data_IF_377397205708
#
_entry.id   IF_377397205708
#
_cell.length_a   1.000
_cell.length_b   1.000
_cell.length_c   1.000
_cell.angle_alpha   90.00
_cell.angle_beta   90.00
_cell.angle_gamma   90.00
#
_symmetry.space_group_name_H-M   'P 1'
#
loop_
_entity.id
_entity.type
_entity.pdbx_description
1 polymer ?
#
# COMPACT_ATOMS: atom_id res chain seq x y z
N UNK A 1 46.66 10.85 11.23
CA UNK A 1 46.45 10.72 10.09
C UNK A 1 44.76 10.27 9.89
N UNK A 2 43.90 10.65 9.82
CA UNK A 2 42.45 9.85 9.36
C UNK A 2 42.75 8.91 8.58
N UNK A 3 42.20 7.84 8.45
CA UNK A 3 41.55 6.90 7.13
C UNK A 3 40.34 7.11 7.01
N UNK A 4 40.33 7.39 5.83
CA UNK A 4 38.53 7.44 5.77
C UNK A 4 38.18 6.06 5.33
N UNK A 5 36.92 5.07 5.82
CA UNK A 5 36.70 4.31 5.75
C UNK A 5 35.02 4.42 5.13
N UNK A 6 35.43 4.34 4.26
CA UNK A 6 34.01 3.84 2.56
C UNK A 6 32.96 3.79 3.20
N UNK A 7 31.82 4.64 3.32
CA UNK A 7 30.16 4.69 3.13
C UNK A 7 30.04 3.44 2.20
N UNK A 8 29.09 2.28 3.15
CA UNK A 8 28.82 1.10 2.45
C UNK A 8 27.81 2.02 2.05
N UNK A 9 26.51 1.91 1.36
CA UNK A 9 25.16 1.98 1.10
C UNK A 9 24.80 0.76 0.50
N UNK A 10 24.08 -0.08 1.72
CA UNK A 10 23.12 -1.41 1.63
C UNK A 10 21.87 -0.38 0.62
N UNK A 11 21.79 -0.22 -0.59
CA UNK A 11 21.05 -0.77 -1.40
C UNK A 11 20.28 -1.79 -1.34
N UNK A 12 19.61 -2.22 -0.37
CA UNK A 12 18.97 -3.93 -0.42
C UNK A 12 17.44 -2.78 -0.76
N UNK A 13 17.46 -4.31 -1.43
CA UNK A 13 15.66 -4.23 -1.50
C UNK A 13 14.53 -3.63 -2.55
N UNK A 14 14.24 -3.09 -3.41
CA UNK A 14 13.21 -2.65 -3.55
C UNK A 14 12.19 -4.42 -4.38
N UNK A 15 11.37 -4.50 -3.56
CA UNK A 15 10.88 -5.56 -3.94
C UNK A 15 9.78 -5.04 -4.65
N UNK A 16 9.37 -4.76 -5.85
CA UNK A 16 8.62 -4.43 -6.95
C UNK A 16 7.43 -5.42 -6.61
N UNK A 17 6.64 -4.86 -5.64
CA UNK A 17 4.91 -5.72 -5.85
C UNK A 17 4.29 -5.11 -7.58
N UNK A 18 4.47 -6.12 -7.96
CA UNK A 18 3.32 -6.12 -9.23
C UNK A 18 1.73 -5.54 -8.92
N UNK A 19 2.00 -4.06 -9.81
CA UNK A 19 0.50 -3.17 -9.74
C UNK A 19 -0.28 -4.12 -10.32
N UNK A 20 -1.55 -4.47 -9.74
CA UNK A 20 -2.54 -5.15 -10.16
C UNK A 20 -2.99 -3.95 -11.05
N UNK A 21 -3.34 -4.17 -12.57
CA UNK A 21 -3.41 -2.69 -13.15
C UNK A 21 -4.98 -3.60 -13.74
N UNK A 22 -5.89 -2.59 -14.60
CA UNK A 22 -6.62 -3.15 -15.64
C UNK A 22 -6.56 -4.23 -16.75
N UNK A 23 -5.08 -4.45 -17.05
CA UNK A 23 -4.88 -5.64 -17.69
C UNK A 23 -4.80 -6.83 -17.26
N UNK A 24 -5.28 -6.77 -15.68
CA UNK A 24 -4.87 -8.25 -15.22
C UNK A 24 -6.48 -8.93 -15.27
N UNK A 25 -7.44 -8.26 -14.94
CA UNK A 25 -8.92 -8.42 -15.43
C UNK A 25 -9.42 -9.88 -16.53
N UNK A 26 -9.58 -10.79 -15.74
CA UNK A 26 -10.06 -11.84 -16.26
C UNK A 26 -11.60 -11.93 -16.58
N UNK A 27 -12.03 -12.11 -17.34
CA UNK A 27 -13.78 -11.77 -17.59
C UNK A 27 -14.42 -13.79 -17.48
N UNK A 28 -15.56 -13.95 -16.78
CA UNK A 28 -15.90 -15.54 -16.90
C UNK A 28 -16.31 -15.75 -18.80
N UNK A 29 -16.45 -16.71 -18.67
CA UNK A 29 -17.16 -17.27 -20.17
C UNK A 29 -18.02 -17.57 -20.41
N UNK A 30 -18.54 -17.24 -19.09
CA UNK A 30 -20.81 -17.21 -19.51
C UNK A 30 -21.25 -15.56 -20.08
N UNK A 31 -20.31 -14.67 -20.55
CA UNK A 31 -20.68 -13.35 -21.06
C UNK A 31 -20.54 -13.75 -22.41
N UNK A 32 -21.80 -12.86 -22.90
CA UNK A 32 -21.95 -12.55 -24.13
C UNK A 32 -21.34 -11.98 -24.77
N UNK A 33 -20.34 -12.34 -25.94
CA UNK A 33 -18.97 -11.13 -27.06
C UNK A 33 -19.33 -9.56 -26.54
N UNK A 34 -20.58 -9.22 -26.52
CA UNK A 34 -21.07 -8.03 -26.24
C UNK A 34 -21.60 -7.44 -24.84
N UNK A 35 -21.48 -7.92 -24.46
CA UNK A 35 -21.66 -8.38 -22.93
C UNK A 35 -19.79 -7.73 -22.43
N UNK A 36 -18.79 -8.30 -22.87
CA UNK A 36 -17.62 -8.65 -22.40
C UNK A 36 -16.75 -6.83 -22.98
N UNK A 37 -17.30 -6.75 -24.30
CA UNK A 37 -16.74 -5.51 -24.95
C UNK A 37 -17.55 -4.42 -23.53
N UNK A 38 -18.30 -4.51 -23.71
CA UNK A 38 -18.85 -3.17 -22.56
C UNK A 38 -17.78 -2.97 -21.53
N UNK A 39 -17.59 -4.21 -20.90
CA UNK A 39 -16.85 -4.47 -19.65
C UNK A 39 -15.73 -3.94 -19.93
N UNK A 40 -14.80 -4.63 -20.78
CA UNK A 40 -13.77 -3.87 -21.71
C UNK A 40 -13.60 -2.27 -21.56
N UNK A 41 -14.87 -1.95 -22.34
CA UNK A 41 -14.27 -0.36 -22.42
C UNK A 41 -14.75 0.05 -21.33
N UNK A 42 -15.17 -0.43 -20.19
CA UNK A 42 -16.26 0.35 -18.61
C UNK A 42 -14.54 -0.21 -17.82
N UNK A 43 -13.93 -0.94 -18.21
CA UNK A 43 -12.40 -0.83 -17.26
C UNK A 43 -11.41 -0.53 -17.72
N UNK A 44 -11.57 0.21 -18.96
CA UNK A 44 -10.48 1.13 -19.59
C UNK A 44 -11.20 2.81 -19.16
N UNK A 45 -11.99 3.00 -19.21
CA UNK A 45 -12.67 4.40 -18.56
C UNK A 45 -12.51 4.80 -17.28
N UNK A 46 -12.40 3.39 -16.51
CA UNK A 46 -12.07 3.84 -14.74
C UNK A 46 -10.31 3.11 -14.12
N UNK A 47 -9.75 3.14 -15.18
CA UNK A 47 -8.21 2.11 -14.68
C UNK A 47 -8.17 2.62 -12.73
N UNK A 48 -8.23 3.92 -12.69
CA UNK A 48 -8.23 4.52 -11.28
C UNK A 48 -8.94 3.50 -10.22
N UNK A 49 -9.79 2.63 -10.24
CA UNK A 49 -10.24 1.78 -9.37
C UNK A 49 -9.63 0.63 -9.04
N UNK A 50 -8.52 0.04 -10.25
CA UNK A 50 -8.32 -1.03 -9.94
C UNK A 50 -6.85 -0.90 -9.50
N UNK A 51 -6.28 0.01 -8.78
CA UNK A 51 -5.02 0.35 -8.36
C UNK A 51 -5.07 -0.14 -7.27
N UNK A 52 -3.50 -0.87 -6.76
CA UNK A 52 -3.14 -1.69 -5.60
C UNK A 52 -3.04 -0.69 -4.37
N UNK A 53 -3.02 1.02 -4.95
CA UNK A 53 -3.02 1.82 -3.91
C UNK A 53 -4.37 2.37 -3.31
N UNK A 54 -5.19 2.22 -2.39
CA UNK A 54 -6.43 2.40 -1.87
C UNK A 54 -5.83 3.76 -1.26
N UNK A 55 -5.11 4.67 -0.98
CA UNK A 55 -3.96 5.27 -0.24
C UNK A 55 -4.24 7.14 -0.57
N UNK A 56 -4.55 6.85 -2.33
CA UNK A 56 -4.51 8.43 -2.53
C UNK A 56 -5.78 8.84 -2.77
N UNK A 57 -7.10 9.50 -2.14
CA UNK A 57 -8.12 10.44 -2.22
C UNK A 57 -7.29 11.45 -2.32
N UNK A 58 -8.55 12.30 -3.27
CA UNK A 58 -7.79 13.67 -3.66
C UNK A 58 -9.12 14.58 -2.59
N UNK A 59 -8.56 14.08 -1.50
CA UNK A 59 -9.22 15.26 -0.04
C UNK A 59 -8.05 15.93 0.04
N UNK A 60 -8.22 16.96 0.95
CA UNK A 60 -7.60 18.04 1.41
C UNK A 60 -7.08 17.87 2.45
N UNK A 61 -5.41 17.72 3.04
CA UNK A 61 -4.93 17.16 4.33
C UNK A 61 -5.35 17.02 5.87
N UNK A 62 -6.00 16.07 5.99
CA UNK A 62 -6.37 16.64 7.21
C UNK A 62 -6.00 17.05 8.45
N UNK A 63 -6.20 18.01 8.81
CA UNK A 63 -5.60 18.94 9.70
C UNK A 63 -6.26 18.99 11.52
N UNK A 64 -5.44 17.92 12.09
CA UNK A 64 -5.96 17.67 13.60
C UNK A 64 -5.91 19.03 14.75
N UNK A 65 -6.57 19.41 15.39
CA UNK A 65 -6.68 20.54 16.37
C UNK A 65 -6.68 19.91 17.36
N UNK A 66 -5.57 19.73 18.41
CA UNK A 66 -5.33 19.16 19.71
C UNK A 66 -5.99 20.50 20.70
N UNK A 67 -6.45 19.42 21.30
CA UNK A 67 -6.82 20.05 22.63
C UNK A 67 -5.71 20.87 23.95
N UNK A 68 -4.96 19.92 23.71
CA UNK A 68 -3.55 20.32 24.28
C UNK A 68 -2.35 20.56 23.50
N UNK A 69 -1.36 21.58 23.93
CA UNK A 69 0.00 21.73 23.25
C UNK A 69 0.87 20.28 23.49
N UNK A 70 0.79 19.64 24.82
CA UNK A 70 1.87 18.69 25.88
C UNK A 70 1.26 17.72 24.97
N UNK A 71 2.63 16.87 24.27
CA UNK A 71 2.42 15.50 23.80
C UNK A 71 2.93 14.66 25.21
N UNK A 72 1.79 13.45 24.82
CA UNK A 72 1.40 12.42 25.82
C UNK A 72 2.62 11.23 25.25
N UNK A 73 3.49 10.81 25.94
CA UNK A 73 4.47 9.70 25.85
C UNK A 73 3.82 8.64 26.77
N UNK A 74 3.58 7.34 26.05
CA UNK A 74 3.03 5.89 26.69
C UNK A 74 3.74 4.66 25.71
N UNK A 75 4.59 3.89 27.36
CA UNK A 75 5.02 2.84 26.71
C UNK A 75 4.30 1.68 25.86
N UNK A 76 4.73 0.71 25.05
CA UNK A 76 3.95 0.05 24.12
C UNK A 76 3.59 -1.04 25.28
N UNK A 77 3.04 -1.46 25.20
CA UNK A 77 2.04 -2.88 26.27
C UNK A 77 3.17 -4.04 25.85
N UNK A 78 3.45 -4.93 26.09
CA UNK A 78 3.80 -6.13 26.27
C UNK A 78 3.17 -6.95 25.24
N UNK A 79 3.75 -7.33 23.92
CA UNK A 79 3.07 -8.28 22.87
C UNK A 79 3.39 -9.89 23.18
N UNK A 80 2.40 -11.02 23.17
CA UNK A 80 2.40 -11.77 23.97
C UNK A 80 3.18 -12.88 22.41
N UNK A 81 3.84 -13.68 23.16
CA UNK A 81 4.92 -14.44 21.42
C UNK A 81 4.27 -14.80 20.60
N UNK A 82 2.81 -15.62 21.05
CA UNK A 82 1.99 -15.96 19.84
C UNK A 82 1.99 -15.40 18.76
N UNK A 83 1.23 -13.90 19.42
CA UNK A 83 0.92 -12.77 18.20
C UNK A 83 1.59 -11.97 17.24
N UNK A 84 3.22 -12.12 18.10
CA UNK A 84 4.31 -11.50 17.61
C UNK A 84 4.34 -11.47 16.04
N UNK A 85 4.18 -12.63 15.38
CA UNK A 85 4.28 -13.06 13.94
C UNK A 85 3.11 -12.50 13.22
N UNK A 86 2.07 -12.74 13.91
CA UNK A 86 0.36 -12.11 13.18
C UNK A 86 1.02 -10.22 12.83
N UNK A 87 1.41 -9.69 14.26
CA UNK A 87 1.90 -8.59 13.50
C UNK A 87 3.09 -7.85 13.13
N UNK A 88 3.54 -8.07 13.41
CA UNK A 88 4.79 -8.65 12.15
C UNK A 88 4.50 -8.86 10.65
N UNK A 89 3.42 -9.43 10.71
CA UNK A 89 2.94 -9.62 8.74
C UNK A 89 2.25 -8.64 8.89
N UNK A 90 1.42 -8.31 9.46
CA UNK A 90 0.09 -7.04 9.14
C UNK A 90 0.73 -5.57 8.89
N UNK A 91 1.65 -5.77 9.92
CA UNK A 91 2.63 -4.10 9.63
C UNK A 91 3.28 -3.47 8.13
N UNK A 92 3.83 -5.00 7.91
CA UNK A 92 4.34 -5.26 6.58
C UNK A 92 4.19 -4.75 5.75
N UNK A 93 2.57 -4.35 5.01
CA UNK A 93 2.08 -4.35 4.07
C UNK A 93 2.16 -2.96 3.59
#
# INVERSE_FOLDING_TARGET
>A
MMVLCRQRVWLWWKTTSTKETVKDLKFGDDLSAERRRKLEDLAGCFPSIFSDCPHSTILEKHRNEPTSSTPVWQRQYSVPYAMKQTFASSLRR
#
